data_IF_661568414360
#
_entry.id   IF_661568414360
#
_cell.length_a   1.000
_cell.length_b   1.000
_cell.length_c   1.000
_cell.angle_alpha   90.00
_cell.angle_beta   90.00
_cell.angle_gamma   90.00
#
_symmetry.space_group_name_H-M   'P 1'
#
loop_
_entity.id
_entity.type
_entity.pdbx_description
1 polymer ?
#
# COMPACT_ATOMS: atom_id res chain seq x y z
N UNK A 1 -9.34 -17.08 -8.12
CA UNK A 1 -8.39 -17.68 -7.43
C UNK A 1 -7.31 -16.80 -7.41
N UNK A 2 -6.81 -16.81 -8.37
CA UNK A 2 -5.44 -15.65 -8.43
C UNK A 2 -5.74 -14.41 -8.43
N UNK A 3 -7.07 -13.57 -8.97
CA UNK A 3 -7.40 -12.29 -8.65
C UNK A 3 -8.04 -11.96 -7.45
N UNK A 4 -8.47 -13.42 -6.34
CA UNK A 4 -8.85 -13.00 -5.24
C UNK A 4 -7.66 -12.76 -4.17
N UNK A 5 -6.48 -13.68 -4.55
CA UNK A 5 -5.07 -13.65 -4.01
C UNK A 5 -4.57 -12.26 -3.91
N UNK A 6 -4.77 -11.66 -5.45
CA UNK A 6 -3.54 -10.72 -5.76
C UNK A 6 -4.35 -9.34 -4.82
N UNK A 7 -5.68 -9.46 -5.05
CA UNK A 7 -6.63 -8.32 -4.19
C UNK A 7 -6.17 -8.32 -2.66
N UNK A 8 -5.84 -9.29 -1.57
CA UNK A 8 -5.69 -9.67 -0.55
C UNK A 8 -3.90 -9.03 -0.32
N UNK A 9 -3.50 -9.34 -1.38
CA UNK A 9 -2.03 -8.97 -1.21
C UNK A 9 -1.69 -7.36 -1.34
N UNK A 10 -2.66 -7.05 -2.37
CA UNK A 10 -2.83 -5.50 -2.34
C UNK A 10 -3.35 -4.76 -0.76
N UNK A 11 -4.25 -5.32 -0.71
CA UNK A 11 -4.87 -4.97 0.70
C UNK A 11 -3.74 -4.59 1.92
N UNK A 12 -2.99 -6.09 2.04
CA UNK A 12 -1.52 -6.07 3.17
C UNK A 12 -0.64 -5.01 2.63
N UNK A 13 -0.26 -4.93 1.46
CA UNK A 13 0.28 -3.41 1.28
C UNK A 13 -0.30 -2.60 1.75
N UNK A 14 -1.70 -2.17 0.89
CA UNK A 14 -2.31 -1.20 1.68
C UNK A 14 -2.28 -0.81 3.64
N UNK A 15 -2.32 -1.20 4.29
CA UNK A 15 -2.30 -1.56 5.76
C UNK A 15 -1.19 -1.03 5.84
N UNK A 16 0.04 -1.82 5.25
CA UNK A 16 1.35 -1.02 5.44
C UNK A 16 1.52 0.51 5.54
N UNK A 17 1.31 1.26 3.95
CA UNK A 17 1.26 2.04 4.00
C UNK A 17 0.12 3.03 4.89
N UNK A 18 -0.96 2.55 4.79
CA UNK A 18 -1.37 3.22 6.52
C UNK A 18 -1.01 3.40 7.58
N UNK A 19 -0.20 2.25 7.45
CA UNK A 19 0.47 2.33 9.48
C UNK A 19 1.34 3.68 9.42
N UNK A 20 2.15 3.08 8.22
CA UNK A 20 3.29 4.28 7.48
C UNK A 20 2.41 6.06 7.87
N UNK A 21 1.43 6.39 7.24
CA UNK A 21 0.89 7.19 7.43
C UNK A 21 0.00 7.52 8.68
N UNK A 22 -0.30 6.55 9.80
CA UNK A 22 -0.10 6.74 11.30
C UNK A 22 0.83 7.52 11.85
N UNK A 23 1.89 6.56 11.69
CA UNK A 23 3.15 7.15 12.28
C UNK A 23 3.77 8.61 11.72
N UNK A 24 3.75 8.62 10.22
CA UNK A 24 3.78 10.38 9.56
C UNK A 24 2.92 10.87 10.50
N UNK A 25 1.43 11.05 11.32
CA UNK A 25 0.46 11.55 11.61
C UNK A 25 0.76 11.61 13.32
N UNK A 26 2.06 10.92 13.48
CA UNK A 26 2.26 11.13 15.13
C UNK A 26 1.54 9.85 15.90
N UNK A 27 0.86 9.18 14.93
CA UNK A 27 -0.61 8.37 15.80
C UNK A 27 0.47 6.83 15.69
N UNK A 28 0.99 6.53 17.13
CA UNK A 28 1.98 5.37 16.72
C UNK A 28 1.19 4.08 17.87
N UNK A 29 -0.15 4.39 17.98
CA UNK A 29 -0.85 3.13 19.15
C UNK A 29 -1.93 2.49 17.93
N UNK A 30 -1.83 2.41 17.18
CA UNK A 30 -2.89 2.01 16.15
C UNK A 30 -2.09 1.13 14.86
N UNK A 31 -1.19 0.81 15.05
CA UNK A 31 -0.49 0.06 13.73
C UNK A 31 -1.13 -1.30 13.92
N UNK A 32 -1.66 -1.47 12.67
CA UNK A 32 -2.04 -2.68 12.14
C UNK A 32 -1.00 -3.95 12.43
N UNK A 33 0.43 -3.45 11.89
CA UNK A 33 1.73 -5.01 11.40
C UNK A 33 2.58 -4.20 12.43
N UNK A 34 2.21 -4.53 13.67
CA UNK A 34 3.13 -4.39 14.82
C UNK A 34 4.58 -5.32 14.86
N UNK A 35 4.23 -5.92 14.31
CA UNK A 35 6.00 -7.03 13.77
C UNK A 35 6.40 -6.43 13.12
N UNK A 36 6.09 -5.19 12.02
CA UNK A 36 6.70 -4.24 10.95
C UNK A 36 7.29 -2.87 11.50
N UNK A 37 6.90 -2.51 12.57
CA UNK A 37 6.97 -1.42 13.39
C UNK A 37 8.30 -0.71 13.49
N UNK A 38 9.17 -1.39 13.49
CA UNK A 38 10.63 -0.67 13.17
C UNK A 38 10.84 0.10 11.55
N UNK A 39 10.36 -1.22 10.56
CA UNK A 39 10.17 -0.83 8.95
C UNK A 39 9.37 0.28 8.49
N UNK A 40 8.32 0.19 8.89
CA UNK A 40 7.08 1.41 9.26
C UNK A 40 7.90 2.77 9.87
N UNK A 41 8.40 2.94 10.37
CA UNK A 41 8.95 4.04 11.64
C UNK A 41 10.41 4.18 10.69
N UNK A 42 10.44 3.75 10.33
CA UNK A 42 12.19 3.89 9.25
C UNK A 42 11.61 4.53 8.14
N UNK A 43 10.29 3.87 7.05
CA UNK A 43 9.84 4.12 5.85
C UNK A 43 9.46 5.57 6.23
N UNK A 44 8.63 5.89 7.46
CA UNK A 44 7.32 6.87 7.34
C UNK A 44 8.83 8.19 7.75
N UNK A 45 9.90 8.15 8.30
CA UNK A 45 11.40 9.06 8.44
C UNK A 45 11.32 9.42 7.34
N UNK A 46 11.66 8.46 6.43
CA UNK A 46 12.63 8.90 4.96
C UNK A 46 11.39 9.14 3.81
N UNK A 47 9.96 9.10 3.56
CA UNK A 47 8.83 9.08 2.84
C UNK A 47 8.58 10.50 2.89
N UNK A 48 7.82 11.23 2.33
CA UNK A 48 6.84 12.31 2.67
C UNK A 48 4.98 11.97 2.55
N UNK A 49 4.88 12.28 3.55
CA UNK A 49 3.22 12.13 3.49
C UNK A 49 2.22 12.26 2.38
N UNK A 50 2.42 13.27 1.94
CA UNK A 50 1.79 13.22 -0.13
C UNK A 50 2.58 11.78 -0.97
N UNK A 51 3.85 11.34 -0.86
CA UNK A 51 3.62 10.41 -1.14
C UNK A 51 3.30 8.87 -0.83
N UNK A 52 3.21 8.39 0.21
CA UNK A 52 2.47 7.66 0.93
C UNK A 52 1.17 7.70 0.25
N UNK A 53 0.33 8.84 0.61
CA UNK A 53 -0.84 8.88 0.25
C UNK A 53 -1.31 8.41 -1.44
N UNK A 54 -0.08 9.06 -2.43
CA UNK A 54 -0.14 8.99 -3.70
C UNK A 54 -0.19 7.26 -4.08
N UNK A 55 1.04 6.57 -3.23
CA UNK A 55 1.05 4.55 -3.35
C UNK A 55 -0.58 4.06 -2.80
N UNK A 56 -1.11 4.67 -1.46
CA UNK A 56 -2.27 3.92 -1.34
C UNK A 56 -3.87 4.29 -2.38
N UNK A 57 -3.67 5.42 -2.77
CA UNK A 57 -4.04 5.64 -3.52
C UNK A 57 -4.43 5.31 -4.80
N UNK A 58 -3.46 4.50 -5.60
CA UNK A 58 -2.36 3.67 -6.36
C UNK A 58 -2.87 2.57 -6.23
N UNK A 59 -2.60 1.59 -5.03
CA UNK A 59 -3.41 0.40 -4.71
C UNK A 59 -4.81 0.22 -4.51
N UNK A 60 -5.15 1.27 -4.20
CA UNK A 60 -7.19 1.18 -3.95
C UNK A 60 -7.52 1.30 -5.42
N UNK A 61 -6.70 1.69 -6.67
CA UNK A 61 -7.20 2.02 -7.89
C UNK A 61 -7.02 0.46 -8.26
N UNK A 62 -5.83 0.28 -7.92
CA UNK A 62 -5.23 -1.34 -9.11
C UNK A 62 -5.86 -2.13 -8.69
N UNK A 63 -6.58 -2.34 -6.73
CA UNK A 63 -7.96 -3.29 -6.51
C UNK A 63 -9.07 -3.36 -7.43
N UNK A 64 -9.72 -2.09 -7.66
CA UNK A 64 -10.91 -1.48 -8.14
C UNK A 64 -10.88 -1.98 -9.84
N UNK A 65 -9.71 -1.95 -10.07
CA UNK A 65 -9.57 -2.43 -11.84
C UNK A 65 -9.60 -3.63 -11.94
N UNK A 66 -8.97 -4.52 -10.95
CA UNK A 66 -9.10 -5.93 -10.72
C UNK A 66 -10.40 -6.70 -10.34
N UNK A 67 -10.75 -5.39 -9.45
CA UNK A 67 -12.86 -5.95 -9.29
C UNK A 67 -13.34 -5.79 -10.37
N UNK A 68 -13.04 -4.98 -11.98
CA UNK A 68 -13.95 -4.53 -13.09
C UNK A 68 -12.76 -5.66 -14.44
N UNK A 69 -12.21 -6.18 -13.62
CA UNK A 69 -11.79 -7.67 -14.73
C UNK A 69 -10.37 -7.14 -15.57
N UNK A 70 -9.93 -6.38 -15.02
CA UNK A 70 -8.79 -5.58 -15.79
C UNK A 70 -7.71 -7.02 -15.57
N UNK A 71 -6.62 -6.82 -16.87
CA UNK A 71 -5.58 -7.67 -17.02
C UNK A 71 -4.70 -7.85 -15.77
N UNK A 72 -4.43 -8.97 -14.94
CA UNK A 72 -3.71 -8.83 -13.52
C UNK A 72 -2.04 -8.78 -13.75
N UNK A 73 -1.75 -8.89 -14.53
CA UNK A 73 -0.40 -8.93 -14.57
C UNK A 73 0.13 -7.11 -15.12
N UNK A 74 -1.00 -7.05 -16.37
CA UNK A 74 -0.21 -5.48 -16.60
C UNK A 74 -1.09 -4.36 -15.51
N UNK A 75 -2.16 -4.86 -14.56
CA UNK A 75 -2.09 -3.79 -13.42
C UNK A 75 -1.33 -3.96 -12.06
N UNK A 76 -0.55 -5.14 -12.02
CA UNK A 76 0.25 -5.38 -11.03
C UNK A 76 1.60 -4.21 -11.76
N UNK A 77 1.83 -4.38 -13.28
CA UNK A 77 3.22 -3.64 -13.88
C UNK A 77 2.94 -2.18 -13.44
N UNK A 78 1.56 -1.93 -14.04
CA UNK A 78 1.39 -0.84 -13.91
C UNK A 78 1.92 0.17 -12.29
N UNK A 79 0.92 -0.30 -11.20
CA UNK A 79 1.33 -0.15 -10.14
C UNK A 79 2.32 -0.41 -9.60
N UNK A 80 3.44 -1.33 -9.62
CA UNK A 80 4.82 -0.87 -9.68
C UNK A 80 5.48 0.50 -9.91
N UNK A 81 5.23 0.36 -11.08
CA UNK A 81 5.38 2.03 -11.57
C UNK A 81 5.19 3.31 -10.80
N UNK A 82 4.11 2.86 -10.08
CA UNK A 82 4.06 3.92 -9.31
C UNK A 82 4.80 4.06 -7.91
N UNK A 83 5.23 2.77 -7.52
CA UNK A 83 5.17 2.53 -6.25
C UNK A 83 6.97 2.40 -6.27
N UNK A 84 7.16 2.48 -7.25
CA UNK A 84 8.94 2.32 -7.60
C UNK A 84 9.30 3.91 -7.33
N UNK A 85 8.81 4.79 -7.51
CA UNK A 85 9.07 6.26 -7.65
C UNK A 85 8.53 6.83 -5.68
#
# INVERSE_FOLDING_TARGET
MVRDGLDAALLDIATFYRDVMMVQAGANDGLINKELENQITTYAANTKPHTTINKINAIMAARTNLGHNAAPLLTVEALMCVLAR
#
